data_IF_964799409081
#
_entry.id   IF_964799409081
#
_cell.length_a   1.000
_cell.length_b   1.000
_cell.length_c   1.000
_cell.angle_alpha   90.00
_cell.angle_beta   90.00
_cell.angle_gamma   90.00
#
_symmetry.space_group_name_H-M   'P 1'
#
loop_
_entity.id
_entity.type
_entity.pdbx_description
1 polymer ?
#
# COMPACT_ATOMS: atom_id res chain seq x y z
N UNK A 1 12.05 4.97 -20.40
CA UNK A 1 10.74 4.07 -19.36
C UNK A 1 10.72 4.64 -18.45
N UNK A 2 9.18 4.46 -18.23
CA UNK A 2 8.34 4.87 -17.56
C UNK A 2 8.61 3.66 -15.98
N UNK A 3 8.58 4.25 -14.39
CA UNK A 3 8.38 3.88 -13.41
C UNK A 3 7.04 3.89 -12.78
N UNK A 4 6.19 3.06 -12.70
CA UNK A 4 4.65 2.88 -11.94
C UNK A 4 4.96 2.73 -10.44
N UNK A 5 5.02 2.74 -9.67
CA UNK A 5 4.80 2.17 -8.14
C UNK A 5 3.46 2.28 -7.18
N UNK A 6 2.86 1.48 -7.37
CA UNK A 6 1.47 1.36 -6.65
C UNK A 6 1.55 0.91 -4.87
N UNK A 7 0.58 1.26 -4.47
CA UNK A 7 0.36 1.26 -3.12
C UNK A 7 -0.69 -0.12 -3.29
N UNK A 8 -1.00 -0.76 -2.18
CA UNK A 8 -1.95 -1.76 -1.89
C UNK A 8 -3.60 -1.39 -1.68
N UNK A 9 -3.38 -1.17 -0.27
CA UNK A 9 -4.61 -1.03 0.24
C UNK A 9 -4.74 0.64 0.32
N UNK A 10 -6.68 0.27 -0.46
CA UNK A 10 -7.44 1.65 -0.63
C UNK A 10 -6.92 2.03 -2.17
N UNK A 11 -5.89 1.43 -2.77
CA UNK A 11 -5.16 1.95 -4.19
C UNK A 11 -5.31 0.01 -5.32
N UNK A 12 -5.25 -0.61 -4.87
CA UNK A 12 -5.51 -1.81 -5.70
C UNK A 12 -6.63 -2.72 -4.79
N UNK A 13 -6.47 -2.85 -3.61
CA UNK A 13 -7.47 -3.46 -2.91
C UNK A 13 -8.13 -2.73 -1.78
N UNK A 14 -9.16 -2.86 -2.29
CA UNK A 14 -10.30 -2.43 -0.98
C UNK A 14 -10.99 -3.18 -0.08
N UNK A 15 -10.98 -3.21 1.10
CA UNK A 15 -10.52 -3.16 2.19
C UNK A 15 -12.45 -3.17 3.26
N UNK A 16 -13.63 -3.32 3.32
CA UNK A 16 -14.78 -3.16 3.46
C UNK A 16 -14.86 -3.39 5.09
N UNK A 17 -15.26 -1.88 5.08
CA UNK A 17 -15.54 -2.17 6.72
C UNK A 17 -14.26 -2.64 7.62
N UNK A 18 -13.12 -2.14 7.27
CA UNK A 18 -11.50 -2.02 7.20
C UNK A 18 -11.23 -2.94 7.90
N UNK A 19 -11.69 -4.51 7.08
CA UNK A 19 -11.53 -5.85 7.44
C UNK A 19 -10.10 -6.43 7.64
N UNK A 20 -9.21 -5.78 6.89
CA UNK A 20 -7.87 -6.07 7.08
C UNK A 20 -7.39 -5.46 8.42
N UNK A 21 -7.09 -4.59 8.68
CA UNK A 21 -7.14 -3.68 10.11
C UNK A 21 -7.72 -4.19 10.84
N UNK A 22 -9.42 -4.75 11.03
CA UNK A 22 -9.58 -5.46 11.82
C UNK A 22 -8.79 -7.36 12.42
N UNK A 23 -8.48 -7.49 11.28
CA UNK A 23 -7.79 -8.66 11.30
C UNK A 23 -6.42 -8.41 11.75
N UNK A 24 -5.65 -7.72 11.39
CA UNK A 24 -4.39 -6.78 12.37
C UNK A 24 -4.44 -6.79 13.57
N UNK A 25 -5.27 -6.25 14.31
CA UNK A 25 -6.34 -5.47 15.87
C UNK A 25 -6.44 -7.10 16.54
N UNK A 26 -7.29 -7.98 15.65
CA UNK A 26 -7.37 -9.43 16.14
C UNK A 26 -6.31 -10.40 16.71
N UNK A 27 -5.11 -10.27 15.25
CA UNK A 27 -4.14 -10.56 15.31
C UNK A 27 -3.18 -10.30 16.85
N UNK A 28 -3.29 -9.20 17.02
CA UNK A 28 -2.52 -8.72 18.16
C UNK A 28 -3.47 -9.23 19.70
N UNK A 29 -4.84 -9.16 19.72
CA UNK A 29 -5.49 -9.96 20.81
C UNK A 29 -5.06 -11.15 21.27
N UNK A 30 -5.16 -11.60 19.87
CA UNK A 30 -4.56 -13.56 20.06
C UNK A 30 -3.65 -13.80 20.57
N UNK A 31 -2.74 -12.66 20.14
CA UNK A 31 -1.26 -12.97 20.56
C UNK A 31 -0.55 -12.58 21.86
N UNK A 32 -0.87 -11.44 22.20
CA UNK A 32 -0.78 -10.50 23.28
C UNK A 32 -1.69 -10.62 24.53
N UNK A 33 -3.33 -10.61 24.37
CA UNK A 33 -4.31 -11.01 25.27
C UNK A 33 -4.76 -9.75 25.99
N UNK A 34 -4.20 -8.57 25.23
CA UNK A 34 -4.63 -6.93 25.04
C UNK A 34 -5.70 -6.45 24.05
N UNK A 35 -6.53 -5.81 24.56
CA UNK A 35 -6.88 -5.23 23.26
C UNK A 35 -6.50 -3.84 22.17
N UNK A 36 -6.28 -4.16 21.23
CA UNK A 36 -5.79 -3.12 20.27
C UNK A 36 -5.96 -2.29 20.75
N UNK A 37 -4.91 -0.81 20.64
CA UNK A 37 -5.35 0.59 20.74
C UNK A 37 -6.70 1.31 19.91
N UNK A 38 -5.90 0.96 18.44
CA UNK A 38 -7.05 1.90 17.93
C UNK A 38 -6.52 1.02 16.05
N UNK A 39 -7.18 1.12 15.08
CA UNK A 39 -7.43 0.95 13.76
C UNK A 39 -7.47 2.27 13.24
N UNK A 40 -7.41 3.47 13.62
CA UNK A 40 -7.45 4.32 12.91
C UNK A 40 -5.71 4.99 12.56
N UNK A 41 -4.84 4.44 11.42
CA UNK A 41 -3.86 4.60 10.99
C UNK A 41 -3.04 6.16 11.88
N UNK A 42 -3.84 7.28 11.57
CA UNK A 42 -3.58 8.71 11.27
C UNK A 42 -3.51 8.76 12.63
N UNK A 43 -3.17 8.00 13.61
CA UNK A 43 -2.43 8.36 14.86
C UNK A 43 -1.41 7.55 15.17
N UNK A 44 -1.03 6.79 14.36
CA UNK A 44 0.90 6.51 14.43
C UNK A 44 1.86 7.33 13.37
N UNK A 45 3.25 7.59 14.01
CA UNK A 45 3.99 8.48 13.22
C UNK A 45 4.59 7.84 11.93
N UNK A 46 4.20 6.68 11.20
CA UNK A 46 5.04 6.15 10.30
C UNK A 46 3.41 4.85 10.06
N UNK A 47 3.24 5.08 9.32
CA UNK A 47 2.04 4.13 8.71
C UNK A 47 2.57 2.66 7.87
N UNK A 48 3.04 1.92 8.37
CA UNK A 48 3.45 0.72 8.52
C UNK A 48 3.52 -0.09 8.98
N UNK A 49 2.91 -1.41 8.68
CA UNK A 49 2.96 -2.63 9.65
C UNK A 49 3.77 -2.92 10.69
N UNK A 50 5.07 -2.94 10.66
CA UNK A 50 6.26 -2.81 11.37
C UNK A 50 6.30 -1.75 12.30
N UNK A 51 6.14 -0.49 12.38
CA UNK A 51 6.00 0.58 12.90
C UNK A 51 4.88 0.64 13.89
N UNK A 52 3.65 0.19 13.43
CA UNK A 52 2.43 0.32 13.86
C UNK A 52 2.64 -0.57 15.21
N UNK A 53 3.18 -1.80 14.66
CA UNK A 53 3.46 -2.87 15.97
C UNK A 53 4.49 -2.88 16.80
N UNK A 54 5.68 -2.15 16.97
CA UNK A 54 6.48 -1.62 17.23
C UNK A 54 6.17 -0.77 18.62
N UNK A 55 5.27 0.27 18.02
CA UNK A 55 4.84 1.35 19.04
C UNK A 55 3.72 0.76 19.82
N UNK A 56 2.70 -0.04 19.12
CA UNK A 56 1.59 -0.65 20.02
C UNK A 56 2.74 -1.47 21.41
N UNK A 57 3.85 -2.29 20.90
CA UNK A 57 4.44 -2.90 21.74
C UNK A 57 5.36 -2.46 23.03
N UNK A 58 5.95 -1.34 22.89
CA UNK A 58 6.13 -0.31 22.86
C UNK A 58 5.48 0.49 24.56
N UNK A 59 4.78 0.95 23.80
CA UNK A 59 3.30 1.47 24.70
C UNK A 59 2.85 0.74 25.73
N UNK A 60 2.52 -0.45 25.16
CA UNK A 60 1.98 -1.28 26.09
C UNK A 60 2.62 -2.72 27.09
N UNK A 61 3.92 -2.55 26.69
CA UNK A 61 5.19 -3.79 27.67
C UNK A 61 6.16 -2.31 27.93
N UNK A 62 6.14 -1.65 27.90
CA UNK A 62 7.67 -0.76 27.87
C UNK A 62 8.96 -1.36 27.16
N UNK A 63 8.76 -1.95 25.74
CA UNK A 63 9.99 -3.10 25.64
C UNK A 63 9.66 -2.65 23.96
N UNK A 64 10.86 -3.38 23.26
CA UNK A 64 10.80 -3.27 22.10
C UNK A 64 10.56 -4.46 21.52
N UNK A 65 10.00 -4.75 20.12
CA UNK A 65 9.78 -5.88 19.92
C UNK A 65 10.83 -6.95 19.08
N UNK A 66 10.55 -8.33 19.66
CA UNK A 66 11.91 -9.20 18.93
C UNK A 66 11.22 -9.44 17.52
N UNK A 67 12.57 -9.79 17.10
CA UNK A 67 12.32 -10.63 15.61
C UNK A 67 11.55 -11.85 15.74
N UNK A 68 11.47 -12.42 16.69
CA UNK A 68 10.93 -13.51 16.55
C UNK A 68 9.10 -13.53 17.07
N UNK A 69 8.92 -12.56 17.77
CA UNK A 69 7.10 -12.06 17.92
C UNK A 69 7.11 -11.06 16.88
N UNK A 70 7.84 -10.61 16.09
CA UNK A 70 7.29 -10.34 14.71
C UNK A 70 6.71 -11.22 13.53
N UNK A 71 7.80 -12.10 13.01
CA UNK A 71 7.94 -13.17 13.02
C UNK A 71 6.08 -13.89 13.18
N UNK A 72 5.79 -13.80 14.20
CA UNK A 72 4.63 -15.24 14.89
C UNK A 72 3.44 -14.32 14.33
N UNK A 73 4.11 -12.81 14.97
CA UNK A 73 2.48 -12.15 14.54
C UNK A 73 2.13 -11.99 13.02
N UNK A 74 3.48 -11.60 12.04
CA UNK A 74 3.22 -11.73 10.52
C UNK A 74 2.29 -13.04 9.93
N UNK A 75 3.02 -14.14 10.67
CA UNK A 75 2.28 -15.39 10.43
C UNK A 75 1.22 -15.58 10.72
N UNK A 76 0.41 -15.37 12.13
CA UNK A 76 -0.86 -15.36 12.86
C UNK A 76 -1.70 -14.45 11.50
N UNK A 77 -1.21 -13.50 11.31
CA UNK A 77 -1.98 -12.46 10.75
C UNK A 77 -2.52 -13.03 9.36
N UNK A 78 -1.32 -13.34 8.72
CA UNK A 78 -1.26 -14.33 7.53
C UNK A 78 -2.75 -15.29 7.25
N UNK A 79 -2.77 -15.81 8.90
CA UNK A 79 -3.56 -16.65 8.80
C UNK A 79 -5.06 -16.26 8.85
N UNK A 80 -5.65 -15.31 9.94
CA UNK A 80 -6.91 -14.35 9.76
C UNK A 80 -6.97 -14.33 8.34
N UNK A 81 -6.17 -13.48 7.75
CA UNK A 81 -6.19 -13.10 6.35
C UNK A 81 -7.14 -13.56 5.76
N UNK A 82 -6.12 -15.16 5.60
CA UNK A 82 -6.79 -16.06 4.65
C UNK A 82 -8.06 -17.05 4.91
N UNK A 83 -8.24 -17.10 6.08
CA UNK A 83 -9.82 -17.38 7.13
C UNK A 83 -10.69 -16.06 6.73
N UNK A 84 -10.46 -14.86 6.83
CA UNK A 84 -11.51 -14.14 6.77
C UNK A 84 -11.58 -14.08 5.09
N UNK A 85 -10.89 -14.07 4.06
CA UNK A 85 -10.89 -14.07 2.73
C UNK A 85 -11.48 -15.46 2.31
N UNK A 86 -11.82 -16.55 2.72
CA UNK A 86 -12.59 -17.59 2.73
C UNK A 86 -13.72 -17.61 3.10
N UNK A 87 -14.16 -16.92 4.08
CA UNK A 87 -15.44 -16.80 4.49
C UNK A 87 -16.11 -15.76 4.14
N UNK A 88 -15.82 -14.68 4.25
CA UNK A 88 -16.12 -13.18 3.82
C UNK A 88 -15.54 -12.50 2.85
N UNK A 89 -15.55 -13.48 1.40
CA UNK A 89 -14.92 -13.02 -0.03
C UNK A 89 -14.69 -11.59 -0.18
N UNK A 90 -16.41 -11.22 -0.31
CA UNK A 90 -16.59 -9.69 -0.42
C UNK A 90 -16.13 -8.52 0.71
N UNK A 91 -15.48 -9.32 1.44
CA UNK A 91 -14.64 -8.33 2.57
C UNK A 91 -13.54 -7.33 1.84
N UNK A 92 -12.56 -7.93 0.83
CA UNK A 92 -12.01 -7.98 -0.13
C UNK A 92 -12.17 -7.32 -1.39
N UNK A 93 -12.34 -6.36 -2.43
CA UNK A 93 -12.40 -6.27 -3.49
C UNK A 93 -11.23 -5.54 -4.35
N UNK A 94 -11.07 -5.58 -5.94
CA UNK A 94 -10.26 -4.69 -6.22
C UNK A 94 -11.15 -3.23 -5.99
N UNK A 95 -10.44 -2.50 -6.09
CA UNK A 95 -10.64 -0.90 -6.43
C UNK A 95 -10.90 -1.17 -8.06
N UNK A 96 -12.21 -0.68 -8.29
CA UNK A 96 -12.54 -0.60 -9.46
C UNK A 96 -11.77 -0.35 -10.36
N UNK A 97 -11.66 -1.15 -11.36
CA UNK A 97 -10.95 -1.30 -12.59
C UNK A 97 -9.26 -1.71 -12.81
N UNK A 98 -9.04 -1.96 -11.01
CA UNK A 98 -7.75 -1.83 -11.10
C UNK A 98 -7.20 -3.51 -11.85
N UNK A 99 -7.60 -4.11 -11.17
CA UNK A 99 -7.01 -5.17 -12.30
C UNK A 99 -6.92 -5.27 -13.57
N UNK A 100 -7.68 -4.48 -14.24
CA UNK A 100 -7.56 -4.73 -15.75
C UNK A 100 -6.65 -3.34 -15.90
N UNK A 101 -6.34 -2.56 -15.17
CA UNK A 101 -5.06 -0.99 -15.54
C UNK A 101 -3.87 -2.28 -14.96
N UNK A 102 -3.86 -2.76 -14.37
CA UNK A 102 -2.55 -3.20 -13.94
C UNK A 102 -2.36 -4.24 -15.47
N UNK A 103 -3.07 -5.02 -15.76
CA UNK A 103 -2.65 -5.78 -17.13
C UNK A 103 -2.55 -4.83 -18.35
N UNK A 104 -2.78 -3.56 -18.24
CA UNK A 104 -2.68 -2.47 -19.76
C UNK A 104 -1.12 -2.19 -19.06
N UNK A 105 -1.09 -1.31 -18.07
CA UNK A 105 0.30 -0.71 -17.68
C UNK A 105 1.43 -2.10 -17.69
N UNK A 106 1.35 -2.93 -17.54
CA UNK A 106 2.22 -4.34 -18.07
C UNK A 106 2.57 -4.71 -19.49
N UNK A 107 1.80 -4.14 -20.00
CA UNK A 107 1.48 -4.31 -21.21
C UNK A 107 2.19 -3.30 -22.14
N UNK A 108 2.43 -2.03 -21.62
CA UNK A 108 3.24 -0.97 -21.81
C UNK A 108 4.19 -1.25 -22.48
N UNK A 109 5.00 -0.86 -23.61
CA UNK A 109 6.35 -1.10 -24.16
C UNK A 109 6.89 0.28 -23.41
N UNK A 110 7.76 0.28 -22.43
CA UNK A 110 9.07 1.15 -22.42
C UNK A 110 8.43 1.77 -20.88
N UNK A 111 7.56 0.62 -19.64
CA UNK A 111 6.83 1.10 -18.78
C UNK A 111 7.40 0.17 -17.92
N UNK A 112 7.77 0.07 -16.42
CA UNK A 112 8.20 -1.00 -15.52
C UNK A 112 7.10 -0.74 -14.28
N UNK A 113 6.77 -1.92 -13.55
CA UNK A 113 5.52 -1.57 -12.48
C UNK A 113 6.50 -2.66 -11.55
N UNK A 114 6.00 -1.88 -10.37
CA UNK A 114 6.22 -2.07 -9.03
C UNK A 114 5.10 -1.59 -7.62
N UNK A 115 5.23 -2.45 -6.67
CA UNK A 115 4.37 -2.06 -5.64
C UNK A 115 5.45 -1.49 -4.28
N UNK A 116 5.44 -0.55 -3.75
CA UNK A 116 5.58 -0.03 -2.81
C UNK A 116 4.38 0.26 -1.37
N UNK A 117 4.24 -0.85 -0.46
CA UNK A 117 3.25 -0.58 0.88
C UNK A 117 3.64 -0.48 1.88
N UNK A 118 2.89 -0.13 2.85
CA UNK A 118 3.07 -0.16 4.06
C UNK A 118 2.63 -1.26 4.57
N UNK A 119 1.90 -2.40 4.00
CA UNK A 119 2.06 -3.85 4.40
C UNK A 119 3.31 -4.72 4.53
N UNK A 120 3.45 -5.77 4.90
CA UNK A 120 4.34 -6.78 5.25
C UNK A 120 4.34 -7.09 3.38
N UNK A 121 5.12 -7.57 2.58
CA UNK A 121 5.33 -8.25 1.59
C UNK A 121 4.47 -9.49 1.14
N UNK A 122 4.33 -10.80 2.54
CA UNK A 122 3.44 -11.85 1.78
C UNK A 122 1.94 -11.49 2.23
N UNK A 123 1.95 -10.67 2.91
CA UNK A 123 -0.11 -10.16 3.07
C UNK A 123 -0.32 -9.28 2.16
N UNK A 124 0.73 -8.29 1.47
CA UNK A 124 0.33 -7.97 0.32
C UNK A 124 -0.17 -8.96 -1.10
N UNK A 125 0.85 -9.56 -0.74
CA UNK A 125 0.34 -10.96 -2.57
C UNK A 125 -0.85 -11.47 -1.61
N UNK A 126 -1.13 -11.77 -0.34
CA UNK A 126 -1.95 -12.50 0.09
C UNK A 126 -3.90 -11.40 -1.01
N UNK A 127 -3.84 -10.25 -0.30
CA UNK A 127 -4.43 -9.47 -0.87
C UNK A 127 -4.90 -9.27 -2.10
N UNK A 128 -3.56 -8.76 -3.09
CA UNK A 128 -3.49 -8.70 -4.70
C UNK A 128 -4.21 -10.36 -5.03
N UNK A 129 -3.54 -11.23 -5.12
CA UNK A 129 -4.09 -12.71 -5.48
C UNK A 129 -5.50 -12.60 -5.22
N UNK A 130 -6.47 -12.74 -4.03
CA UNK A 130 -7.39 -12.58 -3.95
C UNK A 130 -8.49 -11.36 -4.85
N UNK A 131 -8.18 -10.27 -4.80
CA UNK A 131 -8.97 -9.60 -6.66
C UNK A 131 -7.84 -10.47 -8.14
N UNK A 132 -7.44 -11.15 -7.76
CA UNK A 132 -6.97 -11.49 -9.43
C UNK A 132 -5.64 -10.66 -9.67
N UNK A 133 -5.12 -9.68 -9.15
CA UNK A 133 -3.61 -8.94 -9.78
C UNK A 133 -3.10 -10.25 -9.44
N UNK A 134 -1.95 -10.28 -10.71
CA UNK A 134 -0.75 -10.91 -11.04
C UNK A 134 0.30 -10.80 -10.26
N UNK A 135 0.16 -10.42 -8.80
CA UNK A 135 2.16 -10.07 -8.17
C UNK A 135 2.68 -11.17 -8.05
N UNK A 136 3.21 -11.96 -9.11
CA UNK A 136 4.70 -12.65 -9.26
C UNK A 136 4.80 -11.65 -10.93
N UNK A 137 3.75 -10.88 -11.48
CA UNK A 137 4.71 -10.27 -12.68
C UNK A 137 5.36 -8.47 -11.81
N UNK A 138 5.43 -8.56 -11.19
CA UNK A 138 6.31 -7.10 -10.23
C UNK A 138 7.19 -7.50 -9.13
N UNK A 139 7.82 -6.94 -8.50
CA UNK A 139 8.64 -7.19 -7.67
C UNK A 139 7.64 -6.09 -6.09
N UNK A 140 7.72 -6.60 -5.23
CA UNK A 140 6.93 -5.59 -4.15
C UNK A 140 7.94 -5.25 -3.13
N UNK A 141 7.82 -4.61 -2.91
CA UNK A 141 8.98 -3.98 -1.30
C UNK A 141 7.31 -3.54 -0.28
N UNK A 142 7.88 -4.02 0.36
CA UNK A 142 6.67 -3.94 1.49
C UNK A 142 7.40 -3.50 3.34
N UNK A 143 7.29 -3.12 4.09
CA UNK A 143 7.21 -2.68 5.58
C UNK A 143 8.36 -3.90 6.40
N UNK A 144 8.42 -5.30 5.40
CA UNK A 144 9.98 -5.84 5.75
C UNK A 144 10.98 -5.34 5.99
N UNK A 145 11.41 -5.37 7.30
CA UNK A 145 12.71 -5.02 7.59
C UNK A 145 12.71 -3.31 7.91
N UNK A 146 11.95 -2.62 7.47
CA UNK A 146 11.29 -0.77 6.81
C UNK A 146 10.81 -0.59 7.86
N UNK A 147 10.99 0.92 8.79
CA UNK A 147 9.65 1.70 9.40
C UNK A 147 8.94 3.00 9.00
N UNK A 148 9.52 3.11 7.71
CA UNK A 148 9.06 4.65 7.00
C UNK A 148 8.57 4.12 5.54
N UNK A 149 7.81 4.97 5.37
CA UNK A 149 7.17 4.79 3.52
C UNK A 149 8.38 5.25 2.17
N UNK A 150 9.24 6.27 2.94
CA UNK A 150 10.16 6.94 2.45
C UNK A 150 11.52 5.53 1.56
N UNK A 151 11.71 4.48 3.41
CA UNK A 151 12.45 3.07 3.11
C UNK A 151 11.51 2.03 2.19
N UNK A 152 10.70 2.34 2.26
CA UNK A 152 10.04 1.05 1.19
C UNK A 152 10.17 1.60 0.06
N UNK A 153 9.70 2.74 -0.52
CA UNK A 153 9.71 3.52 -1.89
C UNK A 153 11.35 3.37 -2.53
N UNK A 154 12.33 3.70 -1.70
CA UNK A 154 13.61 3.61 -1.92
C UNK A 154 14.16 2.42 -2.38
N UNK A 155 14.10 1.27 -1.41
CA UNK A 155 13.75 -0.34 -1.52
C UNK A 155 12.89 -0.80 -3.66
N UNK A 156 11.96 0.00 -3.83
CA UNK A 156 11.50 -0.12 -5.02
C UNK A 156 12.54 0.69 -5.94
N UNK A 157 13.14 1.66 -6.04
CA UNK A 157 14.04 2.40 -6.82
C UNK A 157 15.49 1.90 -6.65
N UNK A 158 15.52 1.23 -5.75
CA UNK A 158 17.05 0.42 -5.97
C UNK A 158 17.03 -0.80 -6.89
N UNK A 159 15.88 -1.34 -6.50
CA UNK A 159 15.44 -2.33 -7.33
C UNK A 159 15.08 -2.15 -9.18
N UNK A 160 14.83 -0.74 -8.93
CA UNK A 160 14.11 -0.80 -10.79
C UNK A 160 15.38 0.12 -11.47
N UNK A 161 16.36 0.99 -10.26
CA UNK A 161 17.73 1.10 -10.96
C UNK A 161 18.89 -0.28 -11.87
N UNK A 162 18.84 -1.66 -10.87
CA UNK A 162 19.38 -2.08 -11.22
C UNK A 162 18.78 -2.88 -12.59
N UNK A 163 17.66 -2.18 -13.32
CA UNK A 163 16.90 -3.41 -14.45
C UNK A 163 17.41 -1.95 -15.84
N UNK A 164 17.16 -0.67 -15.00
CA UNK A 164 17.37 0.30 -16.13
C UNK A 164 17.42 1.51 -15.18
N UNK A 165 18.74 2.21 -15.96
CA UNK A 165 19.37 3.38 -15.05
C UNK A 165 18.66 4.70 -15.11
N UNK A 166 18.07 4.69 -16.52
CA UNK A 166 16.84 6.26 -16.39
C UNK A 166 15.87 6.08 -16.68
N UNK A 167 14.78 6.69 -15.69
CA UNK A 167 13.42 6.96 -15.81
C UNK A 167 13.26 8.07 -16.17
N UNK A 168 12.66 7.99 -17.32
CA UNK A 168 11.84 9.82 -18.31
C UNK A 168 10.53 10.18 -16.92
N UNK A 169 10.44 9.32 -16.41
CA UNK A 169 8.79 9.96 -15.77
C UNK A 169 8.67 8.36 -13.86
N UNK A 170 8.95 8.77 -13.11
CA UNK A 170 8.39 7.77 -11.48
C UNK A 170 7.41 8.67 -11.26
N UNK A 171 5.94 7.87 -11.43
CA UNK A 171 4.72 7.81 -10.49
C UNK A 171 4.54 6.92 -9.74
N UNK A 172 4.38 7.45 -8.48
CA UNK A 172 3.61 7.11 -7.37
C UNK A 172 2.18 7.02 -7.15
N UNK A 173 1.35 5.70 -6.93
CA UNK A 173 0.06 6.37 -7.25
C UNK A 173 -0.48 5.35 -5.82
N UNK A 174 -0.99 5.99 -5.35
CA UNK A 174 -2.06 6.13 -3.31
C UNK A 174 -2.80 6.40 -3.31
N UNK A 175 -3.51 6.38 -1.96
CA UNK A 175 -4.85 6.49 -1.79
C UNK A 175 -4.98 7.42 -0.52
N UNK A 176 -3.71 7.48 0.41
CA UNK A 176 -3.86 7.97 1.71
C UNK A 176 -3.14 9.45 2.00
N UNK A 177 -3.16 10.27 2.67
CA UNK A 177 -2.48 11.21 3.19
C UNK A 177 -1.09 11.04 3.13
N UNK A 178 -0.58 9.97 4.01
CA UNK A 178 0.72 9.34 3.90
C UNK A 178 1.07 9.14 2.59
N UNK A 179 0.82 9.09 1.66
CA UNK A 179 1.28 8.94 0.36
C UNK A 179 1.71 10.23 -0.02
N UNK A 180 0.64 11.28 -0.41
CA UNK A 180 1.23 12.58 -0.74
C UNK A 180 2.13 13.16 0.09
N UNK A 181 2.18 13.39 1.44
CA UNK A 181 3.25 13.68 2.55
C UNK A 181 4.52 12.92 2.02
N UNK A 182 4.76 11.71 1.60
CA UNK A 182 6.35 10.73 1.49
C UNK A 182 6.29 10.81 0.34
N UNK A 183 5.35 10.99 -0.77
CA UNK A 183 5.87 11.42 -2.31
C UNK A 183 6.83 12.98 -2.37
N UNK A 184 5.66 13.89 -1.39
CA UNK A 184 6.44 15.31 -1.84
C UNK A 184 7.70 15.27 -1.18
N UNK A 185 8.10 14.61 0.02
CA UNK A 185 9.17 14.92 0.68
C UNK A 185 10.46 14.13 -0.73
N UNK A 186 10.09 13.03 -0.87
CA UNK A 186 10.79 12.41 -1.81
C UNK A 186 10.86 13.02 -3.25
N UNK A 187 10.15 14.33 -3.24
CA UNK A 187 9.47 14.77 -4.94
C UNK A 187 9.65 13.92 -6.48
N UNK A 188 8.68 12.89 -6.03
CA UNK A 188 8.45 11.79 -6.77
C UNK A 188 6.46 12.38 -7.57
N UNK A 189 6.65 12.21 -8.96
CA UNK A 189 5.19 12.14 -9.09
C UNK A 189 4.28 11.61 -8.66
N UNK A 190 2.85 12.38 -8.31
CA UNK A 190 1.85 11.50 -7.76
C UNK A 190 0.81 11.22 -8.26
N UNK A 191 -0.09 10.15 -8.10
CA UNK A 191 -1.52 10.00 -8.74
C UNK A 191 -2.25 9.26 -7.79
N UNK A 192 -3.39 9.97 -7.03
CA UNK A 192 -4.45 9.47 -5.76
C UNK A 192 -5.76 8.77 -6.37
N UNK A 193 -5.63 7.82 -5.83
CA UNK A 193 -6.74 6.71 -5.92
C UNK A 193 -7.24 7.46 -4.97
N UNK A 194 -8.68 7.61 -4.99
CA UNK A 194 -9.84 7.93 -3.86
C UNK A 194 -11.21 7.62 -4.13
N UNK A 195 -12.02 7.49 -3.73
CA UNK A 195 -13.81 7.10 -3.81
C UNK A 195 -14.43 8.75 -3.88
N UNK A 196 -15.37 8.76 -4.74
CA UNK A 196 -15.91 10.10 -4.72
C UNK A 196 -16.37 10.73 -3.56
N UNK A 197 -16.68 11.42 -3.28
CA UNK A 197 -17.00 12.20 -2.05
C UNK A 197 -15.64 12.70 -1.27
N UNK A 198 -14.75 12.14 -1.10
CA UNK A 198 -13.30 11.47 -0.11
C UNK A 198 -12.03 11.94 -0.94
N UNK A 199 -11.95 12.70 -2.08
CA UNK A 199 -11.16 13.24 -2.88
C UNK A 199 -10.45 14.78 -2.23
N UNK A 200 -11.09 15.23 -2.22
CA UNK A 200 -10.78 16.85 -1.60
C UNK A 200 -9.38 16.24 -0.37
N UNK A 201 -9.84 15.26 0.15
CA UNK A 201 -8.60 14.95 1.66
C UNK A 201 -7.20 14.60 0.67
N UNK A 202 -7.42 14.28 -0.20
CA UNK A 202 -5.73 14.30 -1.23
C UNK A 202 -5.45 15.92 -1.48
N UNK A 203 -6.53 16.72 -2.45
CA UNK A 203 -6.06 17.58 -3.23
C UNK A 203 -6.16 18.84 -1.84
N UNK A 204 -6.81 18.92 -0.53
CA UNK A 204 -6.02 19.77 -0.02
C UNK A 204 -4.71 19.80 0.69
N UNK A 205 -4.20 17.92 0.53
CA UNK A 205 -2.85 18.18 0.69
C UNK A 205 -1.87 18.43 -0.18
N UNK A 206 -2.16 18.81 -1.50
CA UNK A 206 -1.37 19.32 -2.75
C UNK A 206 -1.39 18.36 -3.56
N UNK A 207 -2.12 17.01 -3.20
CA UNK A 207 -2.40 16.01 -4.77
C UNK A 207 -3.06 16.98 -5.79
N UNK A 208 -2.77 16.40 -6.92
CA UNK A 208 -2.82 17.78 -8.20
C UNK A 208 -3.68 16.86 -8.73
N UNK A 209 -3.78 15.35 -9.24
CA UNK A 209 -4.48 14.11 -10.06
C UNK A 209 -4.97 13.29 -8.67
N UNK A 210 -6.34 13.42 -8.76
CA UNK A 210 -7.25 12.41 -7.45
C UNK A 210 -8.11 11.75 -8.82
N UNK A 211 -8.22 10.67 -8.23
CA UNK A 211 -8.98 9.48 -9.19
C UNK A 211 -9.63 8.89 -8.30
N UNK A 212 -11.16 8.35 -9.17
CA UNK A 212 -12.19 7.90 -8.09
C UNK A 212 -11.49 6.27 -7.91
N UNK A 213 -11.13 6.31 -9.10
CA UNK A 213 -10.95 4.71 -9.50
C UNK A 213 -10.15 4.38 -10.89
N UNK A 214 -10.13 3.32 -11.69
CA UNK A 214 -9.43 3.18 -12.57
C UNK A 214 -11.01 2.82 -13.86
N UNK A 215 -11.91 2.90 -13.56
CA UNK A 215 -12.94 2.36 -14.98
C UNK A 215 -12.29 3.53 -16.25
N UNK A 216 -11.77 4.58 -16.10
CA UNK A 216 -11.76 5.22 -17.37
C UNK A 216 -10.13 5.19 -17.09
N UNK A 217 -9.31 4.07 -17.85
CA UNK A 217 -8.34 4.17 -18.34
C UNK A 217 -7.86 4.92 -19.32
N UNK A 218 -8.36 5.47 -19.98
CA UNK A 218 -7.82 6.67 -20.74
C UNK A 218 -6.89 8.00 -20.01
N UNK A 219 -7.92 8.33 -18.95
CA UNK A 219 -8.13 9.53 -18.06
C UNK A 219 -6.85 9.19 -16.79
N UNK A 220 -6.94 7.58 -16.36
CA UNK A 220 -5.60 7.21 -15.75
C UNK A 220 -4.23 7.33 -16.35
N UNK A 221 -4.25 7.08 -17.23
CA UNK A 221 -3.42 7.50 -18.31
C UNK A 221 -2.59 8.32 -18.61
N UNK A 222 -3.85 9.74 -18.97
CA UNK A 222 -3.46 11.26 -18.82
C UNK A 222 -2.75 12.02 -17.54
N UNK A 223 -3.60 11.60 -16.76
CA UNK A 223 -3.25 11.53 -14.94
C UNK A 223 -1.75 11.17 -14.99
N UNK A 224 -1.35 9.94 -15.29
CA UNK A 224 -0.04 9.41 -15.09
C UNK A 224 1.14 10.76 -16.12
N UNK A 225 0.62 10.84 -17.18
CA UNK A 225 1.47 11.90 -18.25
C UNK A 225 1.38 12.99 -17.53
N UNK A 226 0.57 13.67 -16.86
CA UNK A 226 0.80 14.93 -16.31
C UNK A 226 0.62 15.21 -14.87
N UNK A 227 1.17 13.94 -13.93
CA UNK A 227 1.66 13.56 -12.72
C UNK A 227 2.59 14.55 -12.47
N UNK A 228 2.47 15.48 -10.89
CA UNK A 228 3.84 16.17 -11.00
C UNK A 228 3.72 15.73 -9.14
N UNK A 229 4.74 16.42 -8.50
CA UNK A 229 4.62 16.10 -6.50
C UNK A 229 3.75 17.08 -6.38
N UNK A 230 3.32 16.33 -5.24
CA UNK A 230 2.31 16.85 -4.65
C UNK A 230 3.32 18.40 -4.01
N UNK A 231 2.14 19.69 -4.11
CA UNK A 231 2.47 20.97 -3.27
C UNK A 231 2.62 21.08 -2.00
#
# INVERSE_FOLDING_TARGET
MKLLIFDVDGTLVQSVERADSKCFAATYETIYGKPFPTIDWHQFPHVTDTTILQTVIQDHFGRALSESEKHAFEQKYMELLRYNRRKQPHHFSEVAGARAMIHRVLSMPDTLVAIATGGWRKTAHIKMQHVGIPSQAFWVSGADGKTTREAIIEESLEIAHRIEQRFSKIVYIGDAPWDVKTTRNMQLDFVGIRRRGDREVLAELGATHVLQDYLDQEVFLEALQAAEPPK
#
